data_IF_854233044934
#
_entry.id   IF_854233044934
#
_cell.length_a   1.000
_cell.length_b   1.000
_cell.length_c   1.000
_cell.angle_alpha   90.00
_cell.angle_beta   90.00
_cell.angle_gamma   90.00
#
_symmetry.space_group_name_H-M   'P 1'
#
loop_
_entity.id
_entity.type
_entity.pdbx_description
1 polymer ?
#
# COMPACT_ATOMS: atom_id res chain seq x y z
N UNK A 1 26.65 -13.30 12.96
CA UNK A 1 26.58 -12.45 11.57
C UNK A 1 24.74 -12.03 11.92
N UNK A 2 24.29 -10.52 12.69
CA UNK A 2 23.30 -10.30 12.69
C UNK A 2 22.77 -9.64 11.28
N UNK A 3 22.29 -9.72 10.63
CA UNK A 3 21.30 -9.25 9.54
C UNK A 3 20.65 -8.10 9.97
N UNK A 4 20.98 -6.99 10.02
CA UNK A 4 20.46 -5.88 10.33
C UNK A 4 18.92 -5.56 9.69
N UNK A 5 17.95 -5.98 10.20
CA UNK A 5 16.63 -5.95 9.52
C UNK A 5 16.90 -4.07 9.16
N UNK A 6 16.83 -3.68 7.68
CA UNK A 6 16.46 -2.53 7.12
C UNK A 6 14.91 -2.38 7.85
N UNK A 7 14.86 -1.52 8.69
CA UNK A 7 13.55 -1.30 9.37
C UNK A 7 13.20 -0.06 7.91
N UNK A 8 12.70 0.03 6.97
CA UNK A 8 11.86 0.65 6.34
C UNK A 8 10.98 1.71 7.09
N UNK A 9 11.00 2.91 7.37
CA UNK A 9 10.37 3.75 8.01
C UNK A 9 9.42 3.52 7.80
N UNK A 10 8.17 3.48 8.63
CA UNK A 10 6.79 3.51 8.66
C UNK A 10 6.26 5.32 7.82
N UNK A 11 5.72 5.90 6.25
CA UNK A 11 5.91 6.89 6.24
C UNK A 11 5.16 8.12 7.02
N UNK A 12 6.17 8.86 7.95
CA UNK A 12 5.57 9.51 8.79
C UNK A 12 4.65 10.40 7.74
N UNK A 13 3.54 10.19 7.53
CA UNK A 13 1.99 10.76 6.46
C UNK A 13 1.16 10.95 7.36
N UNK A 14 0.63 12.23 8.10
CA UNK A 14 -0.24 12.57 8.91
C UNK A 14 -1.40 12.35 7.96
N UNK A 15 -2.16 11.56 8.07
CA UNK A 15 -3.48 11.35 7.16
C UNK A 15 -4.30 12.51 8.06
N UNK A 16 -4.41 13.59 7.36
CA UNK A 16 -5.36 14.83 7.85
C UNK A 16 -6.66 14.53 8.01
N UNK A 17 -8.00 15.16 8.76
CA UNK A 17 -8.61 14.79 8.35
C UNK A 17 -9.77 15.06 7.07
N UNK A 18 -9.09 15.95 6.22
CA UNK A 18 -8.99 16.39 4.92
C UNK A 18 -8.70 15.44 3.90
N UNK A 19 -7.75 14.37 4.08
CA UNK A 19 -7.64 13.78 2.94
C UNK A 19 -8.91 12.47 2.64
N UNK A 20 -9.00 12.59 1.81
CA UNK A 20 -10.30 11.76 1.55
C UNK A 20 -9.63 10.43 1.43
N UNK A 21 -10.00 9.06 1.79
CA UNK A 21 -9.64 7.67 2.19
C UNK A 21 -10.75 7.54 1.16
N UNK A 22 -10.29 6.53 0.30
CA UNK A 22 -10.95 5.86 -1.35
C UNK A 22 -10.70 4.68 -0.43
N UNK A 23 -11.57 3.57 -1.17
CA UNK A 23 -11.08 2.41 -1.06
C UNK A 23 -10.61 1.85 -2.02
N UNK A 24 -9.64 0.98 -2.05
CA UNK A 24 -8.30 0.72 -3.24
C UNK A 24 -8.80 -0.76 -3.06
N UNK A 25 -9.33 -1.47 -2.29
CA UNK A 25 -9.72 -2.69 -3.06
C UNK A 25 -9.36 -4.06 -2.05
N UNK A 26 -9.10 -5.37 -2.33
CA UNK A 26 -8.85 -5.99 -1.44
C UNK A 26 -7.52 -6.79 -1.65
N UNK A 27 -7.27 -7.23 -0.41
CA UNK A 27 -5.58 -8.01 -0.54
C UNK A 27 -5.73 -9.39 -1.00
N UNK A 28 -5.29 -9.34 -2.29
CA UNK A 28 -5.35 -11.12 -2.90
C UNK A 28 -4.59 -11.79 -2.39
N UNK A 29 -3.18 -11.22 -1.81
CA UNK A 29 -2.23 -11.91 -1.26
C UNK A 29 -0.95 -11.50 -1.04
N UNK A 30 -0.27 -11.75 0.48
CA UNK A 30 0.74 -11.41 1.00
C UNK A 30 2.12 -11.94 0.41
N UNK A 31 3.55 -11.60 0.22
CA UNK A 31 4.40 -12.06 -0.46
C UNK A 31 5.55 -11.29 -0.09
N UNK A 32 6.49 -12.27 0.96
CA UNK A 32 7.18 -11.80 1.97
C UNK A 32 6.77 -10.23 2.53
N UNK A 33 7.48 -9.24 2.13
CA UNK A 33 7.14 -7.92 2.61
C UNK A 33 6.50 -6.75 1.77
N UNK A 34 5.73 -7.61 0.73
CA UNK A 34 4.94 -6.93 -0.12
C UNK A 34 3.16 -7.39 -0.13
N UNK A 35 2.30 -6.64 -0.46
CA UNK A 35 1.21 -7.01 -0.25
C UNK A 35 0.70 -6.61 -1.53
N UNK A 36 0.21 -8.05 -2.36
CA UNK A 36 -0.60 -7.54 -3.63
C UNK A 36 -2.01 -7.16 -3.18
N UNK A 37 -2.87 -6.09 -3.71
CA UNK A 37 -3.99 -5.78 -3.11
C UNK A 37 -4.63 -5.48 -5.09
N UNK A 38 -5.41 -6.08 -5.15
CA UNK A 38 -6.40 -5.82 -6.09
C UNK A 38 -7.44 -4.83 -6.25
N UNK A 39 -7.04 -3.50 -7.11
CA UNK A 39 -7.86 -2.53 -6.85
C UNK A 39 -9.63 -2.90 -7.03
N UNK A 40 -10.30 -2.19 -6.84
CA UNK A 40 -11.87 -2.38 -6.69
C UNK A 40 -12.26 -1.22 -8.05
N UNK A 41 -11.46 -0.46 -8.53
CA UNK A 41 -11.39 0.82 -8.86
C UNK A 41 -10.81 0.69 -10.48
N UNK A 42 -11.39 0.61 -11.13
CA UNK A 42 -10.43 1.09 -12.97
C UNK A 42 -9.76 1.83 -12.36
N UNK A 43 -8.16 1.48 -13.04
CA UNK A 43 -7.32 2.72 -13.25
C UNK A 43 -7.56 3.83 -14.06
N UNK A 44 -8.27 3.97 -14.90
CA UNK A 44 -9.33 4.85 -15.90
C UNK A 44 -9.71 6.11 -14.78
N UNK A 45 -9.98 5.77 -13.69
CA UNK A 45 -10.85 6.52 -12.89
C UNK A 45 -9.84 6.85 -11.61
N UNK A 46 -9.38 5.57 -11.49
CA UNK A 46 -8.20 6.02 -10.12
C UNK A 46 -6.93 5.63 -10.49
N UNK A 47 -5.83 5.82 -10.75
CA UNK A 47 -4.51 4.94 -10.81
C UNK A 47 -3.41 5.87 -9.62
N UNK A 48 -3.26 4.67 -8.45
CA UNK A 48 -1.90 5.25 -7.89
C UNK A 48 -0.71 4.94 -8.26
N UNK A 49 0.15 5.76 -8.07
CA UNK A 49 1.37 6.15 -8.21
C UNK A 49 2.51 5.73 -7.70
N UNK A 50 3.57 5.28 -7.71
CA UNK A 50 4.58 4.77 -6.88
C UNK A 50 4.89 5.70 -5.97
N UNK A 51 5.15 5.43 -4.38
CA UNK A 51 5.21 6.00 -3.68
C UNK A 51 3.58 6.94 -2.49
N UNK A 52 2.56 6.29 -3.20
CA UNK A 52 1.30 6.27 -2.58
C UNK A 52 1.07 5.67 -1.69
N UNK A 53 0.81 6.56 -0.32
CA UNK A 53 0.97 5.87 1.29
C UNK A 53 -0.41 5.30 1.09
N UNK A 54 -0.85 4.11 1.79
CA UNK A 54 -2.02 3.62 2.02
C UNK A 54 -2.49 3.47 3.57
N UNK A 55 -3.04 3.68 4.05
CA UNK A 55 -3.60 3.24 5.43
C UNK A 55 -5.13 2.45 5.42
N UNK A 56 -5.18 1.79 6.69
CA UNK A 56 -6.31 1.20 7.17
C UNK A 56 -7.85 1.90 7.23
N UNK A 57 -8.94 1.78 7.69
CA UNK A 57 -9.96 2.10 7.93
C UNK A 57 -9.92 3.10 9.15
N UNK A 58 -9.00 2.88 10.49
CA UNK A 58 -8.11 3.19 11.16
C UNK A 58 -7.18 4.44 11.04
N UNK A 59 -6.80 4.51 9.69
CA UNK A 59 -6.20 5.34 8.84
C UNK A 59 -4.57 5.80 9.72
N UNK A 60 -4.78 4.16 10.02
CA UNK A 60 -3.17 3.70 10.53
C UNK A 60 -2.13 3.47 9.24
N UNK A 61 -0.91 4.02 8.85
CA UNK A 61 -0.40 4.08 7.77
C UNK A 61 0.04 2.37 7.40
N UNK A 62 0.04 1.55 6.66
CA UNK A 62 0.51 0.43 6.28
C UNK A 62 1.91 0.07 5.28
N UNK A 63 1.55 1.13 4.51
CA UNK A 63 2.75 1.26 3.94
C UNK A 63 2.47 2.16 2.25
N UNK A 64 3.80 1.59 1.69
CA UNK A 64 3.46 2.52 0.53
C UNK A 64 3.25 1.57 -0.79
N UNK A 65 2.70 2.32 -1.71
CA UNK A 65 2.77 1.19 -3.49
C UNK A 65 3.74 1.63 -4.00
N UNK A 66 4.62 0.39 -4.29
CA UNK A 66 5.75 -0.07 -4.38
C UNK A 66 5.85 0.45 -6.07
N UNK A 67 4.76 -0.47 -6.73
CA UNK A 67 4.64 -0.47 -7.99
C UNK A 67 3.05 -1.15 -8.78
N UNK A 68 2.27 -0.86 -9.56
CA UNK A 68 0.94 -0.54 -9.87
C UNK A 68 1.62 -2.05 -11.53
N UNK A 69 0.94 -3.33 -11.17
CA UNK A 69 0.55 -3.84 -11.95
C UNK A 69 -0.51 -4.49 -12.63
N UNK A 70 -0.85 -5.20 -13.50
CA UNK A 70 -1.94 -5.58 -13.99
C UNK A 70 -2.85 -4.52 -15.27
N UNK A 71 -3.69 -4.68 -15.95
CA UNK A 71 -4.65 -4.09 -16.57
C UNK A 71 -5.00 -3.36 -15.89
N UNK A 72 -5.76 -2.10 -17.10
CA UNK A 72 -5.84 -1.07 -16.42
C UNK A 72 -7.89 -1.06 -15.88
N UNK A 73 -8.09 -2.08 -16.17
CA UNK A 73 -9.69 -2.80 -15.67
C UNK A 73 -9.32 -3.33 -14.46
N UNK A 74 -8.60 -4.12 -13.93
CA UNK A 74 -8.35 -4.67 -13.19
C UNK A 74 -6.44 -4.23 -12.95
N UNK A 75 -6.81 -3.25 -11.90
CA UNK A 75 -5.15 -2.89 -11.87
C UNK A 75 -5.12 -3.71 -10.13
N UNK A 76 -3.68 -4.00 -10.27
CA UNK A 76 -3.26 -4.73 -8.84
C UNK A 76 -1.71 -4.17 -8.11
N UNK A 77 -2.39 -3.58 -7.40
CA UNK A 77 -1.37 -2.25 -6.72
C UNK A 77 0.02 -3.59 -5.44
N UNK A 78 1.09 -3.60 -5.99
CA UNK A 78 2.18 -4.28 -4.67
C UNK A 78 2.56 -3.05 -3.97
N UNK A 79 2.32 -3.40 -2.92
CA UNK A 79 2.44 -2.34 -1.81
C UNK A 79 3.93 -2.85 -0.51
N UNK A 80 4.80 -2.51 -0.61
CA UNK A 80 5.88 -2.50 0.76
C UNK A 80 5.39 -2.01 1.97
N UNK A 81 5.49 -3.54 2.75
CA UNK A 81 4.71 -2.52 4.35
C UNK A 81 6.45 -3.21 4.97
N UNK A 82 6.47 -2.48 5.97
CA UNK A 82 7.36 -3.36 7.17
C UNK A 82 6.81 -4.07 8.19
N UNK A 83 6.92 -5.32 8.18
CA UNK A 83 6.04 -5.72 9.55
C UNK A 83 7.03 -5.71 10.68
N UNK A 84 6.81 -4.87 11.36
CA UNK A 84 7.28 -4.45 12.94
C UNK A 84 6.91 -5.27 13.25
N UNK A 85 7.28 -6.81 13.37
CA UNK A 85 7.13 -7.63 14.24
C UNK A 85 7.70 -7.11 15.30
N UNK A 86 6.76 -7.01 16.67
CA UNK A 86 7.51 -6.11 17.74
C UNK A 86 8.21 -7.36 18.44
#
# INVERSE_FOLDING_TARGET
NEVKEVVVPKPDVAITDETKITELGTVQRSVENHLLIKGSTPGEYQVLESGSVLCNDKREVIGVVAETLGRVQEPMYSVAFTNQQE
#
